data_IF_749755092832
#
_entry.id   IF_749755092832
#
_cell.length_a   1.000
_cell.length_b   1.000
_cell.length_c   1.000
_cell.angle_alpha   90.00
_cell.angle_beta   90.00
_cell.angle_gamma   90.00
#
_symmetry.space_group_name_H-M   'P 1'
#
loop_
_entity.id
_entity.type
_entity.pdbx_description
1 polymer ?
#
# COMPACT_ATOMS: atom_id res chain seq x y z
N UNK A 1 8.85 -36.85 2.12
CA UNK A 1 10.44 -36.91 2.49
C UNK A 1 10.61 -38.26 3.35
N UNK A 2 11.37 -38.71 3.06
CA UNK A 2 11.50 -39.95 4.02
C UNK A 2 11.89 -40.68 5.38
N UNK A 3 11.49 -40.92 6.30
CA UNK A 3 11.61 -40.97 7.64
C UNK A 3 13.40 -41.22 7.59
N UNK A 4 14.05 -42.42 7.23
CA UNK A 4 15.83 -41.69 6.75
C UNK A 4 16.20 -40.57 7.30
N UNK A 5 15.56 -39.71 5.72
CA UNK A 5 16.47 -38.34 5.71
C UNK A 5 16.13 -37.65 6.63
N UNK A 6 15.05 -37.31 7.08
CA UNK A 6 14.62 -36.66 8.76
C UNK A 6 15.55 -36.87 9.57
N UNK A 7 15.88 -38.46 10.08
CA UNK A 7 16.78 -38.73 11.10
C UNK A 7 18.08 -38.33 10.59
N UNK A 8 18.99 -37.96 9.27
CA UNK A 8 19.88 -37.61 9.50
C UNK A 8 20.20 -36.34 9.35
N UNK A 9 19.37 -35.72 9.03
CA UNK A 9 19.20 -34.06 8.80
C UNK A 9 19.39 -33.57 11.18
N UNK A 10 18.63 -34.38 11.71
CA UNK A 10 18.63 -34.16 13.16
C UNK A 10 19.76 -34.41 13.69
N UNK A 11 20.56 -35.48 13.37
CA UNK A 11 21.71 -35.99 13.66
C UNK A 11 22.92 -34.51 12.93
N UNK A 12 23.24 -34.41 12.06
CA UNK A 12 23.66 -33.28 11.30
C UNK A 12 23.84 -31.76 12.63
N UNK A 13 22.27 -31.55 12.90
CA UNK A 13 22.35 -30.05 13.39
C UNK A 13 22.80 -30.50 14.86
N UNK A 14 22.60 -31.85 15.74
CA UNK A 14 22.90 -32.07 17.23
C UNK A 14 24.47 -31.65 17.00
N UNK A 15 25.41 -32.37 15.85
CA UNK A 15 26.64 -32.21 15.71
C UNK A 15 27.40 -31.02 15.91
N UNK A 16 26.90 -30.04 14.85
CA UNK A 16 26.93 -28.78 14.65
C UNK A 16 27.05 -27.85 16.03
N UNK A 17 25.72 -28.75 17.11
CA UNK A 17 25.66 -27.88 18.82
C UNK A 17 26.51 -28.43 19.18
N UNK A 18 27.04 -29.45 19.12
CA UNK A 18 27.80 -29.68 20.11
C UNK A 18 29.65 -29.61 19.85
N UNK A 19 29.93 -29.32 18.21
CA UNK A 19 31.45 -28.35 18.00
C UNK A 19 30.92 -26.83 18.52
N UNK A 20 30.01 -26.57 18.27
CA UNK A 20 30.02 -25.06 18.74
C UNK A 20 29.82 -24.66 20.45
N UNK A 21 29.59 -25.83 21.06
CA UNK A 21 29.30 -25.96 22.73
C UNK A 21 31.11 -25.94 22.87
N UNK A 22 31.74 -26.81 22.07
CA UNK A 22 33.18 -27.37 22.64
C UNK A 22 34.22 -25.82 22.60
N UNK A 23 33.85 -25.21 21.08
CA UNK A 23 34.84 -23.90 20.81
C UNK A 23 34.60 -23.19 21.85
N UNK A 24 33.14 -22.45 21.75
CA UNK A 24 33.18 -21.68 23.23
C UNK A 24 33.65 -21.91 24.70
N UNK A 25 33.75 -23.43 24.94
CA UNK A 25 34.55 -23.95 26.30
C UNK A 25 35.72 -24.13 26.28
N UNK A 26 36.66 -23.60 25.27
CA UNK A 26 38.19 -23.38 25.00
C UNK A 26 38.30 -21.94 24.69
N UNK A 27 37.26 -21.19 24.72
CA UNK A 27 37.65 -20.07 24.46
C UNK A 27 38.67 -19.36 25.35
N UNK A 28 38.05 -19.63 27.03
CA UNK A 28 38.66 -18.58 28.06
C UNK A 28 39.76 -19.28 28.67
N UNK A 29 40.36 -20.52 27.72
CA UNK A 29 41.72 -21.28 27.86
C UNK A 29 42.84 -20.87 27.34
N UNK A 30 42.24 -20.42 26.20
CA UNK A 30 43.06 -20.05 25.33
C UNK A 30 43.45 -17.84 25.17
N UNK A 31 42.20 -17.47 26.18
CA UNK A 31 42.18 -16.09 26.62
C UNK A 31 43.40 -16.32 27.92
N UNK A 32 43.74 -16.95 28.22
CA UNK A 32 44.15 -17.33 29.43
C UNK A 32 45.05 -15.95 30.19
N UNK A 33 44.33 -14.97 31.45
CA UNK A 33 44.64 -14.15 32.02
C UNK A 33 45.88 -12.95 31.32
N UNK A 34 45.15 -12.21 30.20
CA UNK A 34 45.77 -10.84 29.70
C UNK A 34 45.56 -10.33 31.02
N UNK A 35 46.93 -10.07 31.63
CA UNK A 35 47.40 -9.22 32.31
C UNK A 35 46.91 -7.73 32.25
N UNK A 36 46.13 -7.00 33.20
CA UNK A 36 45.41 -5.57 33.05
C UNK A 36 46.36 -4.81 32.58
N UNK A 37 46.54 -4.71 31.14
CA UNK A 37 47.98 -3.66 31.01
C UNK A 37 48.00 -2.29 31.85
N UNK A 38 49.30 -2.41 32.80
CA UNK A 38 49.44 -1.10 33.55
C UNK A 38 49.35 0.16 32.53
N UNK A 39 48.37 1.20 32.81
CA UNK A 39 48.62 2.34 31.86
C UNK A 39 49.81 3.48 32.85
N UNK A 40 51.19 3.31 32.12
CA UNK A 40 52.21 4.36 33.23
C UNK A 40 51.57 5.89 33.01
N UNK A 41 51.90 6.08 34.27
CA UNK A 41 50.77 7.33 35.00
C UNK A 41 51.43 8.50 34.28
N UNK A 42 52.19 8.56 33.83
CA UNK A 42 53.21 9.69 32.71
C UNK A 42 52.45 10.12 31.80
N UNK A 43 50.96 9.48 31.05
CA UNK A 43 50.31 10.08 30.23
C UNK A 43 49.03 10.69 30.49
N UNK A 44 48.78 11.25 31.78
CA UNK A 44 47.60 11.90 31.94
C UNK A 44 47.19 13.12 31.08
N UNK A 45 48.05 13.95 31.10
CA UNK A 45 47.74 14.52 30.47
C UNK A 45 47.21 14.32 28.62
N UNK A 46 47.70 13.43 27.86
CA UNK A 46 47.04 12.92 26.59
C UNK A 46 46.01 11.64 26.87
N UNK A 47 45.64 11.26 27.95
CA UNK A 47 44.21 10.74 28.10
C UNK A 47 43.10 11.80 28.62
N UNK A 48 43.91 12.57 28.60
CA UNK A 48 42.42 13.90 28.44
C UNK A 48 42.33 14.54 27.79
N UNK A 49 43.20 14.80 26.62
CA UNK A 49 43.32 15.47 25.34
C UNK A 49 42.12 14.11 24.58
N UNK A 50 42.28 12.94 24.61
CA UNK A 50 41.72 11.67 23.62
C UNK A 50 40.59 11.84 24.53
N UNK A 51 40.22 12.10 25.77
CA UNK A 51 38.86 11.64 26.50
C UNK A 51 38.08 13.53 25.78
N UNK A 52 38.44 14.20 25.69
CA UNK A 52 37.93 15.33 24.73
C UNK A 52 37.80 15.11 23.39
N UNK A 53 38.33 14.67 22.54
CA UNK A 53 38.12 14.24 21.08
C UNK A 53 37.16 12.72 21.10
N UNK A 54 36.98 12.17 22.01
CA UNK A 54 36.30 11.27 22.45
C UNK A 54 34.68 12.02 22.68
N UNK A 55 34.69 12.75 23.25
CA UNK A 55 33.48 13.14 23.69
C UNK A 55 33.02 13.76 22.16
N UNK A 56 33.99 14.76 21.71
CA UNK A 56 33.37 15.77 20.56
C UNK A 56 32.67 14.85 19.63
N UNK A 57 33.42 13.72 18.85
CA UNK A 57 33.39 12.76 18.16
C UNK A 57 32.22 11.84 18.45
N UNK A 58 31.64 11.72 19.54
CA UNK A 58 30.09 11.22 20.14
C UNK A 58 28.94 11.85 20.04
N UNK A 59 29.24 13.16 19.98
CA UNK A 59 28.30 13.92 19.65
C UNK A 59 27.89 14.22 18.54
N UNK A 60 28.93 14.52 17.83
CA UNK A 60 29.05 14.84 16.29
C UNK A 60 28.56 13.33 15.83
N UNK A 61 28.27 11.85 16.16
CA UNK A 61 27.49 10.91 15.72
C UNK A 61 26.10 11.27 16.26
N UNK A 62 26.01 11.58 17.19
CA UNK A 62 24.64 11.85 17.87
C UNK A 62 23.75 12.77 16.87
N UNK A 63 24.58 13.66 16.43
CA UNK A 63 24.14 14.40 15.95
C UNK A 63 23.62 14.09 14.78
N UNK A 64 24.10 13.70 13.95
CA UNK A 64 24.49 12.91 12.55
C UNK A 64 23.16 11.43 12.75
N UNK A 65 23.29 10.75 13.58
CA UNK A 65 22.08 9.88 13.82
C UNK A 65 20.69 10.55 14.02
N UNK A 66 20.44 11.76 14.63
CA UNK A 66 19.06 12.15 14.92
C UNK A 66 18.84 13.07 13.42
N UNK A 67 19.94 13.44 13.09
CA UNK A 67 19.63 14.55 11.43
C UNK A 67 19.19 13.32 10.02
N UNK A 68 19.83 11.74 10.60
CA UNK A 68 19.74 11.08 9.45
C UNK A 68 18.02 10.44 10.20
N UNK A 69 18.03 9.71 10.95
CA UNK A 69 16.33 9.87 11.85
C UNK A 69 15.24 10.64 11.13
N UNK A 70 15.63 11.89 11.48
CA UNK A 70 14.55 12.99 10.91
C UNK A 70 14.15 12.49 9.26
N UNK A 71 15.57 12.75 8.88
CA UNK A 71 15.42 12.75 7.46
C UNK A 71 14.81 11.49 6.86
N UNK A 72 14.53 10.20 7.82
CA UNK A 72 14.16 8.93 6.83
C UNK A 72 12.57 9.37 7.19
N UNK A 73 12.46 9.62 8.67
CA UNK A 73 10.96 10.06 8.91
C UNK A 73 10.36 11.18 8.13
N UNK A 74 11.03 12.18 7.70
CA UNK A 74 10.32 13.18 6.73
C UNK A 74 9.89 12.36 4.86
N UNK A 75 11.25 11.37 4.95
CA UNK A 75 11.02 10.36 3.32
C UNK A 75 9.52 9.75 3.74
N UNK A 76 9.62 8.91 4.64
CA UNK A 76 8.57 8.41 4.90
C UNK A 76 7.28 8.68 4.75
N UNK A 77 7.05 9.85 5.92
CA UNK A 77 6.18 10.51 5.87
C UNK A 77 5.71 11.42 4.10
N UNK A 78 6.40 11.59 3.33
CA UNK A 78 6.44 12.39 1.90
C UNK A 78 5.73 10.95 1.19
N UNK A 79 6.29 9.78 1.51
CA UNK A 79 5.69 8.63 0.81
C UNK A 79 4.13 8.34 1.20
N UNK A 80 4.02 8.23 2.07
CA UNK A 80 2.72 8.42 2.76
C UNK A 80 2.00 9.27 2.27
N UNK A 81 1.99 10.34 2.09
CA UNK A 81 1.03 11.67 1.93
C UNK A 81 1.01 11.69 0.35
N UNK A 82 2.50 11.08 -1.01
CA UNK A 82 1.76 10.22 -1.98
C UNK A 82 0.95 9.38 -2.38
N UNK A 83 1.06 8.07 -1.21
CA UNK A 83 0.26 7.25 -1.88
C UNK A 83 -0.93 7.83 -1.30
N UNK A 84 -1.21 8.33 -0.30
CA UNK A 84 -2.73 8.98 -0.25
C UNK A 84 -3.29 9.67 -1.33
N UNK A 85 -2.54 10.56 -1.97
CA UNK A 85 -3.10 11.29 -2.95
C UNK A 85 -3.30 10.46 -4.34
N UNK A 86 -2.29 9.44 -4.80
CA UNK A 86 -2.47 8.47 -6.05
C UNK A 86 -3.61 7.65 -5.61
N UNK A 87 -3.78 7.23 -4.58
CA UNK A 87 -5.06 6.55 -4.01
C UNK A 87 -6.67 7.45 -4.10
N UNK A 88 -6.54 8.63 -3.71
CA UNK A 88 -7.90 9.84 -4.15
C UNK A 88 -7.99 9.72 -5.49
N UNK A 89 -6.84 9.83 -6.14
CA UNK A 89 -6.75 10.57 -7.95
C UNK A 89 -7.03 9.00 -8.52
N UNK A 90 -6.74 7.82 -8.34
CA UNK A 90 -7.31 6.77 -8.49
C UNK A 90 -8.60 6.74 -8.79
N UNK A 91 -9.07 6.73 -7.17
CA UNK A 91 -10.93 6.88 -6.89
C UNK A 91 -11.46 7.66 -7.54
N UNK A 92 -10.78 8.97 -8.10
CA UNK A 92 -11.50 10.15 -8.64
C UNK A 92 -11.50 9.68 -10.10
N UNK A 93 -10.96 8.81 -11.00
CA UNK A 93 -10.56 8.39 -12.09
C UNK A 93 -11.51 7.31 -12.38
N UNK A 94 -12.02 6.26 -11.24
CA UNK A 94 -13.12 5.08 -11.28
C UNK A 94 -14.26 6.04 -11.47
N UNK A 95 -14.80 6.97 -10.64
CA UNK A 95 -15.51 8.18 -10.55
C UNK A 95 -16.05 8.71 -11.95
N UNK A 96 -15.20 9.43 -12.25
CA UNK A 96 -15.05 9.79 -13.98
C UNK A 96 -15.50 8.90 -15.18
N UNK A 97 -14.41 7.94 -14.34
CA UNK A 97 -14.80 6.76 -15.68
C UNK A 97 -16.05 5.94 -15.78
N UNK A 98 -16.79 6.15 -14.91
CA UNK A 98 -17.97 5.38 -14.59
C UNK A 98 -19.08 6.51 -15.06
N UNK A 99 -19.54 7.96 -15.18
CA UNK A 99 -19.88 8.89 -15.83
C UNK A 99 -19.99 8.80 -17.27
N UNK A 100 -21.71 8.60 -17.82
CA UNK A 100 -21.97 8.46 -19.26
C UNK A 100 -22.88 9.40 -19.48
N UNK A 101 -22.43 10.39 -20.49
CA UNK A 101 -23.36 11.17 -21.42
C UNK A 101 -24.58 10.87 -22.13
N UNK A 102 -25.51 10.92 -22.13
CA UNK A 102 -26.64 10.73 -23.14
C UNK A 102 -27.96 11.17 -23.11
N UNK A 103 -28.60 10.59 -23.76
CA UNK A 103 -30.56 11.24 -23.75
C UNK A 103 -31.22 10.04 -23.36
N UNK A 104 -31.63 10.64 -22.20
CA UNK A 104 -32.48 9.43 -20.89
C UNK A 104 -33.82 9.09 -21.94
N UNK A 105 -34.38 7.60 -22.28
CA UNK A 105 -35.26 7.44 -22.74
C UNK A 105 -35.98 6.53 -21.89
N UNK A 106 -37.15 6.27 -21.85
CA UNK A 106 -38.11 5.70 -21.47
C UNK A 106 -38.11 3.77 -21.80
N UNK A 107 -38.13 3.12 -21.40
CA UNK A 107 -37.68 1.84 -21.71
C UNK A 107 -39.30 1.27 -21.96
N UNK A 108 -39.49 0.37 -23.33
CA UNK A 108 -40.66 -0.71 -22.98
C UNK A 108 -40.36 -1.61 -22.12
N UNK A 109 -41.67 -2.25 -22.59
CA UNK A 109 -41.82 -3.90 -21.93
C UNK A 109 -40.29 -4.47 -21.97
N UNK A 110 -39.47 -4.99 -21.48
CA UNK A 110 -38.45 -5.97 -21.53
C UNK A 110 -38.76 -6.91 -20.60
N UNK A 111 -38.26 -8.29 -20.92
CA UNK A 111 -38.57 -9.51 -20.74
C UNK A 111 -37.87 -10.01 -19.12
N UNK A 112 -37.00 -8.86 -18.59
CA UNK A 112 -35.89 -9.18 -18.24
C UNK A 112 -36.09 -8.08 -16.93
N UNK A 113 -36.80 -7.12 -17.24
CA UNK A 113 -37.12 -6.01 -16.42
C UNK A 113 -35.61 -5.60 -15.75
N UNK A 114 -34.59 -5.17 -15.91
CA UNK A 114 -33.01 -4.77 -15.67
C UNK A 114 -33.50 -3.97 -15.32
N UNK A 115 -34.23 -2.88 -16.13
CA UNK A 115 -33.83 -1.30 -15.49
C UNK A 115 -35.88 -0.95 -16.19
N UNK A 116 -35.52 0.25 -15.50
CA UNK A 116 -37.11 1.31 -16.16
C UNK A 116 -36.98 2.04 -17.07
N UNK A 117 -35.51 2.76 -17.62
CA UNK A 117 -35.38 3.67 -18.73
C UNK A 117 -33.64 3.26 -19.28
N UNK A 118 -33.55 3.89 -20.62
CA UNK A 118 -32.05 3.60 -21.10
C UNK A 118 -31.36 4.91 -21.26
N UNK A 119 -30.22 5.12 -21.39
CA UNK A 119 -29.38 5.75 -22.03
C UNK A 119 -28.83 5.81 -23.51
N UNK A 120 -29.03 6.75 -24.50
CA UNK A 120 -29.03 6.54 -25.43
C UNK A 120 -27.98 7.76 -26.00
N UNK A 121 -26.83 7.06 -26.75
CA UNK A 121 -25.93 7.58 -27.24
C UNK A 121 -26.01 8.09 -28.61
N UNK A 122 -26.38 8.99 -29.45
CA UNK A 122 -25.85 8.55 -30.86
C UNK A 122 -26.78 7.89 -31.69
N UNK A 123 -27.98 7.61 -31.21
CA UNK A 123 -29.12 6.76 -31.81
C UNK A 123 -29.14 5.23 -31.01
N UNK A 124 -27.95 4.93 -30.10
CA UNK A 124 -27.77 3.68 -30.31
C UNK A 124 -27.90 3.77 -28.63
N UNK A 125 -28.52 2.76 -27.86
CA UNK A 125 -29.05 1.69 -26.72
C UNK A 125 -27.56 1.67 -26.02
N UNK A 126 -27.05 2.53 -25.16
CA UNK A 126 -25.85 1.87 -24.58
C UNK A 126 -26.07 1.04 -22.99
N UNK A 127 -26.79 1.87 -22.28
CA UNK A 127 -26.96 1.47 -21.00
C UNK A 127 -28.41 1.30 -20.40
N UNK A 128 -28.72 0.33 -19.92
CA UNK A 128 -29.95 0.30 -18.87
C UNK A 128 -29.88 1.11 -17.73
N UNK A 129 -30.84 1.81 -17.42
CA UNK A 129 -30.89 2.50 -15.94
C UNK A 129 -31.79 1.98 -15.02
N UNK A 130 -31.20 2.11 -13.45
CA UNK A 130 -32.18 1.76 -12.77
C UNK A 130 -31.73 2.85 -11.47
N UNK A 131 -32.77 3.03 -10.81
CA UNK A 131 -33.04 4.27 -9.74
C UNK A 131 -33.85 3.75 -8.69
N UNK A 132 -33.66 3.70 -7.14
CA UNK A 132 -34.77 3.74 -6.20
C UNK A 132 -34.82 4.96 -5.35
N UNK A 133 -34.08 6.04 -6.08
CA UNK A 133 -33.86 7.32 -5.02
C UNK A 133 -34.28 8.42 -5.94
N UNK A 134 -33.71 8.15 -7.62
CA UNK A 134 -34.49 9.47 -8.19
C UNK A 134 -35.24 8.72 -9.12
N UNK A 135 -36.27 10.01 -9.41
CA UNK A 135 -37.74 10.11 -10.38
C UNK A 135 -36.89 10.27 -12.03
N UNK A 136 -36.68 8.96 -12.22
CA UNK A 136 -35.88 9.01 -13.81
C UNK A 136 -36.87 9.37 -14.48
N UNK A 137 -38.06 9.44 -14.85
CA UNK A 137 -39.25 10.40 -15.51
C UNK A 137 -39.00 11.49 -16.14
N UNK A 138 -38.45 12.00 -15.27
CA UNK A 138 -38.49 13.55 -14.72
C UNK A 138 -37.00 14.30 -15.82
N UNK A 139 -36.40 13.25 -16.85
CA UNK A 139 -35.45 13.81 -17.38
C UNK A 139 -35.08 12.72 -18.87
N UNK A 140 -36.85 12.43 -19.27
CA UNK A 140 -36.72 11.54 -20.60
C UNK A 140 -36.37 12.77 -21.49
N UNK A 141 -36.21 12.33 -22.94
CA UNK A 141 -35.83 13.45 -23.63
C UNK A 141 -34.48 14.47 -23.48
N UNK A 142 -34.21 14.48 -22.33
CA UNK A 142 -32.55 15.24 -21.68
C UNK A 142 -31.22 15.18 -22.02
N UNK A 143 -30.30 15.77 -22.21
CA UNK A 143 -29.14 15.46 -22.03
C UNK A 143 -28.66 15.56 -20.79
N UNK A 144 -27.82 14.47 -20.54
CA UNK A 144 -27.57 14.33 -19.35
C UNK A 144 -26.14 13.30 -18.97
N UNK A 145 -25.95 13.70 -17.59
CA UNK A 145 -24.54 12.85 -17.76
C UNK A 145 -24.85 12.38 -15.83
N UNK A 146 -25.11 10.91 -16.36
CA UNK A 146 -25.04 9.77 -15.61
C UNK A 146 -23.94 9.32 -14.55
N UNK A 147 -24.49 9.43 -13.37
CA UNK A 147 -22.80 8.16 -12.49
C UNK A 147 -23.83 7.13 -11.47
N UNK A 148 -23.01 6.39 -11.54
CA UNK A 148 -23.76 5.46 -11.14
C UNK A 148 -22.85 4.23 -10.98
N UNK A 149 -23.32 2.53 -10.18
CA UNK A 149 -22.25 1.73 -10.04
C UNK A 149 -22.90 0.97 -11.49
N UNK A 150 -21.86 0.22 -12.36
CA UNK A 150 -22.24 -0.59 -13.76
C UNK A 150 -22.13 -2.15 -13.39
N UNK A 151 -23.48 -2.85 -13.89
CA UNK A 151 -23.32 -4.24 -14.09
C UNK A 151 -23.23 -4.88 -15.46
N UNK A 152 -23.06 -5.94 -15.60
CA UNK A 152 -23.11 -6.19 -16.89
C UNK A 152 -24.71 -6.66 -17.16
N UNK A 153 -25.40 -6.23 -18.32
CA UNK A 153 -26.46 -7.30 -18.51
C UNK A 153 -26.63 -8.51 -19.04
N UNK A 154 -27.89 -9.03 -18.89
CA UNK A 154 -28.19 -10.29 -19.38
C UNK A 154 -28.71 -10.59 -20.53
N UNK A 155 -29.45 -9.95 -20.87
CA UNK A 155 -29.56 -9.45 -22.62
C UNK A 155 -28.29 -9.86 -23.29
N UNK A 156 -27.81 -8.55 -23.18
CA UNK A 156 -26.57 -8.01 -23.71
C UNK A 156 -25.37 -7.78 -23.23
N UNK A 157 -24.20 -8.44 -23.39
CA UNK A 157 -23.03 -8.43 -22.72
C UNK A 157 -22.37 -6.61 -23.35
N UNK A 158 -22.95 -6.00 -24.44
CA UNK A 158 -22.61 -4.48 -24.79
C UNK A 158 -23.33 -3.70 -24.37
N UNK A 159 -24.28 -3.78 -23.46
CA UNK A 159 -25.15 -3.10 -23.09
C UNK A 159 -25.13 -3.18 -21.16
N UNK A 160 -24.72 -2.14 -20.85
CA UNK A 160 -24.47 -2.46 -19.27
C UNK A 160 -25.70 -2.03 -18.29
N UNK A 161 -26.15 -2.68 -17.33
CA UNK A 161 -26.95 -2.23 -16.31
C UNK A 161 -26.22 -0.84 -15.09
N UNK A 162 -26.51 0.51 -14.95
CA UNK A 162 -25.97 1.47 -14.64
C UNK A 162 -27.10 1.66 -13.32
N UNK A 163 -27.06 1.36 -12.03
CA UNK A 163 -27.55 2.01 -11.12
C UNK A 163 -27.30 2.80 -10.62
N UNK A 164 -28.39 4.16 -11.00
CA UNK A 164 -28.01 5.59 -10.75
C UNK A 164 -28.28 6.30 -9.07
N UNK A 165 -26.72 6.93 -8.88
CA UNK A 165 -26.52 7.55 -7.56
C UNK A 165 -26.89 8.84 -7.95
N UNK A 166 -26.45 9.61 -9.63
CA UNK A 166 -26.76 11.25 -9.37
C UNK A 166 -26.44 11.42 -11.11
N UNK A 167 -27.29 12.53 -11.13
CA UNK A 167 -27.82 12.80 -12.32
C UNK A 167 -27.58 14.13 -12.64
N UNK A 168 -26.79 14.67 -13.72
CA UNK A 168 -26.32 16.13 -13.60
C UNK A 168 -26.99 16.29 -14.85
N UNK A 169 -28.03 17.05 -15.53
CA UNK A 169 -28.61 17.79 -16.53
C UNK A 169 -27.36 18.51 -17.28
N UNK A 170 -27.50 18.43 -18.42
CA UNK A 170 -26.17 19.49 -19.25
C UNK A 170 -27.12 20.42 -19.78
N UNK A 171 -26.45 21.75 -20.27
CA UNK A 171 -27.48 22.67 -20.90
C UNK A 171 -27.04 22.09 -22.40
N UNK A 172 -28.33 22.66 -23.25
CA UNK A 172 -27.98 22.12 -24.62
C UNK A 172 -26.58 23.04 -25.38
#
# INVERSE_FOLDING_TARGET
>A
MNKAFKKIIIKWIILEAIISLMVLSLTPFLFGSIKPFKVNSRNKKAVSITKAKGRVTLAVKKATRKSAKKAKLRRRSRKNRLRKRARKNKKRKRIAKSRKKGVIRRMGRSFYMQGTHYLEVNGKKVALLKSKKIKLDKYIGRRVLVSGSAKKSVESPKIKIISVSAIKRLKK
#
